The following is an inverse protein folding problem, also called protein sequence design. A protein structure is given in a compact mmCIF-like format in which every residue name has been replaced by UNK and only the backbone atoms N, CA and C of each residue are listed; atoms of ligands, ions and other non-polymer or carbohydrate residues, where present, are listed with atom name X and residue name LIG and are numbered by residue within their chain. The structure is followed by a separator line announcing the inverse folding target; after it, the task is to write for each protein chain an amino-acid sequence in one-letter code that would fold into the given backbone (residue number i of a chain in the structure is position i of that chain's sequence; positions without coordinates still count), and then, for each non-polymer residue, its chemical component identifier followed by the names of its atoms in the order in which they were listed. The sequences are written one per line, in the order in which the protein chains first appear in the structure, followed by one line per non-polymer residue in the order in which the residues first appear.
data_IF_900748906342
#
_entry.id   IF_900748906342
#
_cell.length_a   1.000
_cell.length_b   1.000
_cell.length_c   1.000
_cell.angle_alpha   90.00
_cell.angle_beta   90.00
_cell.angle_gamma   90.00
#
_symmetry.space_group_name_H-M   'P 1'
#
loop_
_entity.id
_entity.type
_entity.pdbx_description
1 polymer ?
#
# COMPACT_ATOMS: atom_id res chain seq x y z
N UNK A 1 15.28 12.02 12.02
CA UNK A 1 14.33 11.83 12.31
C UNK A 1 13.54 11.61 10.94
N UNK A 2 12.59 10.55 10.83
CA UNK A 2 11.98 10.31 9.67
C UNK A 2 10.45 11.15 9.76
N UNK A 3 10.26 11.68 8.25
CA UNK A 3 8.66 12.69 9.10
C UNK A 3 7.76 12.67 7.53
N UNK A 4 6.48 12.51 7.56
CA UNK A 4 5.75 12.13 6.68
C UNK A 4 4.80 13.49 6.09
N UNK A 5 5.38 13.87 4.82
CA UNK A 5 4.59 14.91 4.42
C UNK A 5 3.42 14.41 3.04
N UNK A 6 2.57 15.53 2.44
CA UNK A 6 1.73 15.33 1.68
C UNK A 6 2.49 15.23 0.10
N UNK A 7 2.31 14.52 -0.78
CA UNK A 7 2.72 14.54 -2.18
C UNK A 7 2.00 14.05 -3.28
N UNK A 8 1.59 14.81 -4.67
CA UNK A 8 0.82 14.56 -5.53
C UNK A 8 0.90 13.43 -6.21
N UNK A 9 -0.13 12.59 -6.49
CA UNK A 9 0.44 11.15 -7.14
C UNK A 9 1.40 11.35 -8.39
N UNK A 10 1.43 12.47 -8.81
CA UNK A 10 2.10 12.06 -10.34
C UNK A 10 3.88 12.44 -9.77
N UNK A 11 3.86 12.70 -8.17
CA UNK A 11 5.03 12.89 -8.18
C UNK A 11 5.68 11.62 -7.20
N UNK A 12 4.61 10.74 -6.45
CA UNK A 12 4.79 9.69 -6.17
C UNK A 12 4.97 8.68 -7.16
N UNK A 13 4.62 8.44 -8.18
CA UNK A 13 4.36 7.92 -9.40
C UNK A 13 5.93 7.96 -9.76
N UNK A 14 6.04 9.03 -9.96
CA UNK A 14 8.02 8.95 -10.51
C UNK A 14 8.63 8.62 -9.29
N UNK A 15 8.52 8.92 -8.20
CA UNK A 15 9.73 8.04 -7.39
C UNK A 15 9.40 6.48 -7.85
N UNK A 16 8.65 6.32 -7.70
CA UNK A 16 8.30 4.69 -7.57
C UNK A 16 8.58 4.49 -8.90
N UNK A 17 8.51 4.77 -10.40
CA UNK A 17 9.59 4.48 -11.42
C UNK A 17 10.91 4.43 -11.44
N UNK A 18 11.49 5.22 -10.20
CA UNK A 18 12.94 5.44 -10.29
C UNK A 18 13.79 4.06 -8.82
N UNK A 19 12.93 4.06 -8.34
CA UNK A 19 13.28 3.07 -7.28
C UNK A 19 11.90 2.06 -7.01
N UNK A 20 11.32 1.76 -7.27
CA UNK A 20 10.55 0.27 -7.15
C UNK A 20 11.27 -0.81 -7.89
N UNK A 21 11.48 -1.97 -7.46
CA UNK A 21 12.34 -2.41 -8.11
C UNK A 21 11.02 -3.36 -9.77
N UNK A 22 10.35 -3.46 -9.59
CA UNK A 22 9.37 -3.28 -10.76
C UNK A 22 8.92 -2.29 -11.28
N UNK A 23 9.63 -0.69 -10.92
CA UNK A 23 9.58 0.44 -11.82
C UNK A 23 7.78 0.54 -12.39
N UNK A 24 6.78 -0.13 -12.33
CA UNK A 24 5.79 0.24 -12.49
C UNK A 24 5.09 0.99 -11.90
N UNK A 25 4.46 2.02 -11.65
CA UNK A 25 3.65 2.31 -10.39
C UNK A 25 2.49 2.49 -11.40
N UNK A 26 1.42 2.40 -9.85
CA UNK A 26 0.12 2.39 -10.26
C UNK A 26 -0.16 3.59 -11.24
N UNK A 27 -1.38 3.17 -11.80
CA UNK A 27 -2.53 3.99 -12.74
C UNK A 27 -2.77 5.84 -12.22
N UNK A 28 -3.13 5.40 -10.83
CA UNK A 28 -3.47 6.68 -9.99
C UNK A 28 -4.03 6.04 -8.63
N UNK A 29 -4.45 6.83 -7.63
CA UNK A 29 -4.60 6.62 -6.36
C UNK A 29 -5.65 7.77 -5.75
N UNK A 30 -6.04 7.41 -4.38
CA UNK A 30 -7.14 8.61 -3.86
C UNK A 30 -6.21 9.71 -3.36
N UNK A 31 -4.93 9.30 -2.73
CA UNK A 31 -3.98 9.79 -2.03
C UNK A 31 -2.60 9.15 -1.83
N UNK A 32 -1.65 10.04 -1.54
CA UNK A 32 -0.19 9.65 -1.74
C UNK A 32 0.35 10.32 -0.34
N UNK A 33 1.63 9.94 -0.03
CA UNK A 33 2.26 10.43 0.85
C UNK A 33 4.01 10.41 1.01
N UNK A 34 4.61 11.29 1.17
CA UNK A 34 5.88 10.98 1.18
C UNK A 34 6.53 10.97 2.38
N UNK A 35 7.62 10.25 3.00
CA UNK A 35 8.79 9.94 3.77
C UNK A 35 9.98 10.67 3.77
N UNK A 36 10.10 11.23 4.64
CA UNK A 36 11.24 11.84 4.07
C UNK A 36 12.64 12.38 5.64
N UNK A 37 14.15 11.97 4.95
CA UNK A 37 14.77 12.37 6.03
C UNK A 37 15.17 13.49 6.87
N UNK A 38 15.70 13.52 7.65
CA UNK A 38 16.39 14.53 8.38
C UNK A 38 16.72 16.11 7.27
N UNK A 39 17.29 15.55 6.16
CA UNK A 39 17.88 16.50 5.45
C UNK A 39 16.61 17.05 4.23
N UNK A 40 15.48 16.65 4.66
CA UNK A 40 14.34 16.57 3.99
C UNK A 40 14.10 16.29 2.72
N UNK A 41 15.03 15.19 2.42
CA UNK A 41 14.84 14.39 0.99
C UNK A 41 13.78 13.69 1.13
N UNK A 42 12.86 13.02 0.02
CA UNK A 42 11.89 12.14 -0.32
C UNK A 42 12.47 10.54 -0.18
N UNK A 43 12.42 10.12 0.98
CA UNK A 43 12.66 8.87 0.98
C UNK A 43 12.03 7.33 0.37
N UNK A 44 11.01 8.03 0.94
CA UNK A 44 9.87 6.97 0.37
C UNK A 44 8.96 7.58 -0.02
N UNK A 45 7.47 6.73 -0.32
CA UNK A 45 6.26 6.88 -0.87
C UNK A 45 5.41 6.03 -0.87
N UNK A 46 4.14 6.53 -0.53
CA UNK A 46 3.06 5.24 -0.59
C UNK A 46 1.54 5.75 -1.39
N UNK A 47 1.46 5.05 -2.16
CA UNK A 47 0.11 5.41 -3.02
C UNK A 47 -1.10 4.52 -2.49
N UNK A 48 -1.90 4.90 -2.21
CA UNK A 48 -3.44 4.62 -1.74
C UNK A 48 -4.68 4.71 -2.56
N UNK A 49 -5.16 4.32 -2.81
CA UNK A 49 -6.68 4.21 -3.25
C UNK A 49 -7.98 3.28 -3.22
N UNK A 50 -8.61 3.24 -4.05
CA UNK A 50 -9.87 1.98 -3.78
C UNK A 50 -8.95 0.64 -4.34
N UNK A 51 -9.39 -0.19 -3.60
CA UNK A 51 -9.24 -1.08 -3.94
C UNK A 51 -9.32 -1.91 -5.67
N UNK A 52 -8.68 -2.53 -5.77
CA UNK A 52 -8.17 -2.98 -7.21
C UNK A 52 -9.23 -4.01 -7.66
N UNK A 53 -9.00 -4.97 -7.02
CA UNK A 53 -10.42 -6.11 -6.82
C UNK A 53 -11.39 -5.86 -6.40
N UNK A 54 -12.89 -5.83 -7.32
CA UNK A 54 -14.31 -5.32 -7.29
C UNK A 54 -14.45 -6.01 -5.80
N UNK A 55 -14.76 -7.53 -5.31
CA UNK A 55 -14.97 -7.69 -4.59
C UNK A 55 -14.17 -7.27 -3.05
N UNK A 56 -13.31 -6.55 -2.88
CA UNK A 56 -13.05 -5.86 -1.65
C UNK A 56 -13.32 -4.25 -1.87
N UNK A 57 -14.08 -3.77 -3.07
CA UNK A 57 -14.04 -2.16 -3.30
C UNK A 57 -15.32 -1.98 -3.00
N UNK A 58 -15.78 -1.73 -1.08
CA UNK A 58 -17.03 -1.84 -0.09
C UNK A 58 -17.20 -0.60 0.29
N UNK A 59 -16.47 0.50 -0.14
CA UNK A 59 -16.44 1.66 0.39
C UNK A 59 -15.65 2.00 1.46
N UNK A 60 -15.26 0.79 2.31
CA UNK A 60 -15.04 0.90 3.63
C UNK A 60 -13.31 0.55 3.63
N UNK A 61 -13.12 -0.14 2.73
CA UNK A 61 -11.70 -0.26 2.51
C UNK A 61 -10.78 -0.19 1.27
N UNK A 62 -9.48 0.31 1.89
CA UNK A 62 -8.69 1.23 1.58
C UNK A 62 -7.39 0.01 0.78
N UNK A 63 -7.01 0.86 -0.32
CA UNK A 63 -5.97 -0.82 -1.05
C UNK A 63 -4.09 0.32 -0.54
N UNK A 64 -3.43 -0.01 -0.33
CA UNK A 64 -2.13 0.33 -0.20
C UNK A 64 -1.21 0.05 -1.52
N UNK A 65 -1.65 0.68 -2.48
CA UNK A 65 -1.28 0.24 -3.60
C UNK A 65 0.81 -0.02 -4.19
N UNK A 66 1.09 0.81 -3.49
CA UNK A 66 2.95 0.82 -3.29
C UNK A 66 3.34 1.39 -1.87
N UNK A 67 4.23 0.82 -1.64
CA UNK A 67 5.18 1.57 -0.49
C UNK A 67 6.45 1.28 -1.23
N UNK A 68 7.16 2.32 -1.83
CA UNK A 68 8.45 2.39 -1.98
C UNK A 68 9.55 3.56 -1.31
N UNK A 69 10.27 2.54 -0.89
CA UNK A 69 11.39 3.65 -0.34
C UNK A 69 12.81 3.58 -1.40
N UNK A 70 13.86 4.14 -0.88
CA UNK A 70 15.20 3.96 -1.73
C UNK A 70 16.22 2.89 -0.33
N UNK A 71 15.41 2.30 0.16
CA UNK A 71 16.31 1.82 1.53
C UNK A 71 16.44 2.12 2.68
N UNK A 72 15.97 3.37 3.04
CA UNK A 72 16.42 4.34 3.78
C UNK A 72 15.14 3.39 4.66
N UNK A 73 16.59 2.89 6.23
CA UNK A 73 15.82 2.46 7.50
C UNK A 73 14.37 2.99 7.88
N UNK A 74 13.14 1.84 8.27
CA UNK A 74 12.16 2.25 8.82
C UNK A 74 11.23 3.00 8.24
N UNK A 75 11.99 3.40 6.74
CA UNK A 75 11.12 4.23 6.00
C UNK A 75 9.85 3.42 5.62
N UNK A 76 9.90 2.23 5.28
CA UNK A 76 8.79 1.44 5.21
C UNK A 76 7.52 1.10 5.81
N UNK A 77 8.23 0.99 6.95
CA UNK A 77 6.92 0.99 8.21
C UNK A 77 6.33 1.88 8.77
N UNK A 78 7.31 3.17 8.86
CA UNK A 78 6.76 4.48 9.15
C UNK A 78 6.05 5.16 7.90
N UNK A 79 5.80 4.48 6.92
CA UNK A 79 5.10 5.24 5.53
C UNK A 79 3.33 3.73 6.16
N UNK A 80 3.34 2.87 5.95
CA UNK A 80 2.64 1.96 6.75
C UNK A 80 1.86 2.37 7.67
N UNK A 81 2.70 2.59 8.79
CA UNK A 81 1.85 3.25 9.85
C UNK A 81 0.96 4.71 9.85
N UNK A 82 1.79 5.66 9.13
CA UNK A 82 1.07 6.27 8.37
C UNK A 82 -0.39 6.40 7.67
N UNK A 83 0.05 5.56 6.89
CA UNK A 83 -1.23 4.96 6.13
C UNK A 83 -2.81 4.42 6.91
N UNK A 84 -2.39 3.75 7.31
CA UNK A 84 -2.99 3.61 8.98
C UNK A 84 -3.60 4.46 9.50
N UNK A 85 -3.10 5.22 10.00
CA UNK A 85 -3.48 6.67 10.83
C UNK A 85 -4.36 7.15 9.91
N UNK A 86 -4.28 7.59 8.84
CA UNK A 86 -5.50 8.52 7.72
C UNK A 86 -6.39 7.75 7.47
N UNK A 87 -6.14 6.01 7.01
CA UNK A 87 -7.24 5.46 6.83
C UNK A 87 -7.94 5.77 7.61
N UNK A 88 -7.65 5.42 8.92
CA UNK A 88 -8.58 5.72 10.30
C UNK A 88 -9.32 6.96 10.32
N UNK A 89 -8.68 8.03 9.83
CA UNK A 89 -9.35 9.36 10.06
C UNK A 89 -10.10 9.52 9.09
N UNK A 90 -9.65 8.85 7.56
CA UNK A 90 -10.60 9.10 6.56
C UNK A 90 -12.26 8.26 6.76
N UNK A 91 -11.94 7.06 8.15
CA UNK A 91 -13.11 6.14 8.21
C UNK A 91 -13.11 4.74 7.95
N UNK A 92 -12.27 4.76 7.29
CA UNK A 92 -11.95 3.13 6.62
C UNK A 92 -11.77 2.11 7.79
N UNK A 93 -12.27 1.08 7.79
CA UNK A 93 -12.32 0.01 8.26
C UNK A 93 -11.36 -1.07 7.92
N UNK A 94 -10.98 -1.43 6.73
CA UNK A 94 -10.16 -2.26 6.27
C UNK A 94 -9.27 -1.69 5.54
N UNK A 95 -8.00 -1.80 5.66
CA UNK A 95 -6.93 -1.53 4.87
C UNK A 95 -5.86 -2.90 4.64
N UNK A 96 -5.91 -3.16 2.74
CA UNK A 96 -5.20 -4.27 2.61
C UNK A 96 -3.83 -3.73 1.58
N UNK A 97 -2.92 -4.87 1.81
CA UNK A 97 -1.67 -4.62 0.66
C UNK A 97 -1.71 -5.84 0.19
N UNK A 98 -0.57 -5.81 -0.64
CA UNK A 98 0.21 -6.81 -1.21
C UNK A 98 1.26 -7.52 -1.26
N UNK A 99 2.06 -8.49 -0.45
CA UNK A 99 3.68 -8.45 -1.16
C UNK A 99 4.02 -9.58 -1.88
N UNK A 100 4.63 -9.57 -2.61
CA UNK A 100 5.40 -11.09 -2.86
C UNK A 100 5.32 -11.91 -2.22
N UNK A 101 5.25 -13.03 -2.64
CA UNK A 101 5.33 -14.68 -1.28
C UNK A 101 6.60 -14.87 -1.16
N UNK A 102 7.70 -14.19 -2.29
CA UNK A 102 9.26 -14.01 -1.77
C UNK A 102 9.63 -13.53 -0.85
N UNK A 103 8.43 -12.10 -0.33
CA UNK A 103 9.02 -11.41 0.73
C UNK A 103 8.74 -11.71 1.93
N UNK A 104 9.47 -11.46 2.94
CA UNK A 104 9.50 -11.83 4.36
C UNK A 104 8.11 -11.09 4.93
N UNK A 105 7.61 -9.80 4.83
CA UNK A 105 6.76 -9.04 5.17
C UNK A 105 7.29 -8.42 6.87
N UNK A 106 8.60 -8.18 6.64
CA UNK A 106 9.17 -7.55 8.07
C UNK A 106 8.47 -6.32 8.13
N UNK A 107 7.99 -5.37 7.87
CA UNK A 107 7.44 -4.45 7.94
C UNK A 107 6.18 -4.11 8.03
N UNK A 108 5.49 -4.89 7.52
CA UNK A 108 3.72 -5.29 7.64
C UNK A 108 3.46 -5.80 8.48
N UNK A 109 4.43 -6.73 9.28
CA UNK A 109 4.29 -7.53 10.58
C UNK A 109 4.63 -6.30 11.58
N UNK A 110 5.87 -5.28 11.56
CA UNK A 110 6.04 -4.61 12.05
C UNK A 110 5.12 -3.09 12.66
N UNK A 111 3.93 -2.96 11.53
CA UNK A 111 2.92 -2.44 11.62
C UNK A 111 1.16 -3.37 11.79
N UNK A 112 1.68 -4.03 12.47
CA UNK A 112 0.10 -4.87 12.48
C UNK A 112 -0.71 -5.49 11.29
N UNK A 113 -0.10 -5.31 10.63
CA UNK A 113 -0.74 -6.28 9.46
C UNK A 113 -0.92 -7.77 9.81
N UNK A 114 -1.94 -8.08 9.30
CA UNK A 114 -1.90 -9.96 9.52
C UNK A 114 -1.89 -10.31 7.78
N UNK A 115 -0.91 -11.60 7.55
CA UNK A 115 -1.59 -12.50 6.56
C UNK A 115 -2.47 -12.81 6.30
N UNK A 116 -3.77 -12.50 5.74
CA UNK A 116 -5.23 -12.85 5.46
C UNK A 116 -5.33 -13.78 4.27
N UNK A 117 -4.26 -13.91 2.90
CA UNK A 117 -4.39 -15.07 1.98
C UNK A 117 -3.35 -14.94 1.22
N UNK A 118 -3.71 -15.43 0.07
CA UNK A 118 -2.50 -15.20 -1.12
C UNK A 118 -3.81 -15.21 -2.57
N UNK A 119 -3.25 -14.45 -3.29
CA UNK A 119 -3.74 -13.78 -4.68
C UNK A 119 -2.43 -14.14 -5.44
N UNK A 120 -3.09 -14.46 -7.14
CA UNK A 120 -2.60 -13.69 -8.47
C UNK A 120 -1.74 -15.29 -8.76
N UNK A 121 -0.68 -15.45 -9.40
CA UNK A 121 0.32 -16.02 -9.60
C UNK A 121 -0.45 -17.07 -10.71
N UNK A 122 -1.52 -16.20 -11.34
CA UNK A 122 -1.98 -17.00 -12.91
C UNK A 122 -1.71 -15.94 -14.21
N UNK A 123 -1.00 -16.61 -15.10
CA UNK A 123 -1.04 -15.65 -16.35
C UNK A 123 -2.65 -15.66 -16.39
N UNK A 124 -2.45 -13.71 -16.84
CA UNK A 124 -3.96 -13.58 -16.97
C UNK A 124 -4.06 -14.27 -18.72
N UNK A 125 -4.96 -14.82 -18.72
CA UNK A 125 -5.72 -15.91 -20.17
C UNK A 125 -6.34 -14.85 -20.79
N UNK A 126 -7.43 -13.67 -20.48
CA UNK A 126 -8.49 -12.97 -20.73
C UNK A 126 -8.38 -12.44 -22.01
N UNK A 127 -9.30 -11.91 -22.04
CA UNK A 127 -9.63 -11.14 -23.60
C UNK A 127 -9.56 -9.88 -23.25
N UNK A 128 -8.50 -9.22 -22.04
CA UNK A 128 -8.30 -7.81 -21.96
C UNK A 128 -6.75 -7.93 -21.92
N UNK A 129 -6.24 -8.16 -22.77
CA UNK A 129 -4.95 -8.01 -23.66
C UNK A 129 -4.03 -6.53 -22.71
N UNK A 130 -3.31 -6.46 -21.97
CA UNK A 130 -2.66 -5.23 -21.60
C UNK A 130 -0.91 -5.09 -22.05
N UNK A 131 -0.68 -5.18 -22.69
CA UNK A 131 0.58 -5.32 -23.45
C UNK A 131 1.80 -4.37 -22.85
N UNK A 132 1.21 -3.45 -22.00
CA UNK A 132 2.07 -2.34 -21.38
C UNK A 132 1.73 -3.21 -19.89
N UNK A 133 1.28 -3.83 -19.34
CA UNK A 133 1.27 -4.13 -18.00
C UNK A 133 1.71 -5.73 -17.78
N UNK A 134 2.78 -5.66 -16.86
CA UNK A 134 3.48 -6.85 -16.73
C UNK A 134 3.51 -7.07 -15.01
N UNK A 135 2.76 -7.62 -14.93
CA UNK A 135 2.54 -8.16 -13.60
C UNK A 135 3.34 -9.13 -12.92
N UNK A 136 4.12 -9.28 -12.18
CA UNK A 136 4.80 -10.47 -11.51
C UNK A 136 3.62 -11.62 -11.39
N UNK A 137 4.60 -12.90 -12.35
CA UNK A 137 3.72 -14.21 -11.95
C UNK A 137 3.59 -14.76 -10.70
N UNK A 138 4.84 -14.44 -9.70
CA UNK A 138 4.67 -14.68 -8.54
C UNK A 138 3.53 -14.68 -7.99
N UNK A 139 2.89 -15.77 -6.93
CA UNK A 139 1.78 -15.52 -5.79
C UNK A 139 2.23 -14.18 -5.31
N UNK A 140 1.17 -13.96 -4.61
CA UNK A 140 1.26 -12.82 -3.76
C UNK A 140 0.52 -12.68 -2.15
N UNK A 141 0.84 -12.48 -1.32
CA UNK A 141 0.67 -12.42 0.03
C UNK A 141 -0.14 -11.19 -0.01
N UNK A 142 -1.56 -11.52 0.40
CA UNK A 142 -2.56 -10.60 1.02
C UNK A 142 -2.20 -9.92 2.65
N UNK A 143 -2.25 -8.85 2.70
CA UNK A 143 -1.80 -8.76 4.13
C UNK A 143 -3.35 -7.57 4.59
N UNK A 144 -3.56 -7.32 5.52
CA UNK A 144 -5.32 -6.61 5.78
C UNK A 144 -4.35 -6.21 7.66
N UNK A 145 -5.33 -4.90 7.97
CA UNK A 145 -5.36 -4.56 9.19
C UNK A 145 -6.77 -3.91 9.33
N UNK A 146 -7.38 -4.64 10.24
CA UNK A 146 -9.02 -4.44 10.45
C UNK A 146 -8.87 -2.98 11.52
N UNK A 147 -9.74 -1.85 11.51
CA UNK A 147 -9.68 -1.28 12.78
C UNK A 147 -10.36 -1.88 13.99
N UNK A 148 -9.74 -2.09 14.67
CA UNK A 148 -9.95 -2.80 15.75
C UNK A 148 -11.19 -1.62 17.10
N UNK A 149 -10.50 -0.18 16.78
CA UNK A 149 -10.84 0.55 17.81
C UNK A 149 -12.53 0.25 17.19
N UNK A 150 -13.39 -0.16 15.90
CA UNK A 150 -14.37 0.28 15.87
C UNK A 150 -15.60 -1.52 16.28
N UNK A 151 -14.15 -1.95 16.61
CA UNK A 151 -15.07 -3.11 17.62
C UNK A 151 -15.81 -2.96 19.01
N UNK A 152 -15.47 -1.61 19.73
CA UNK A 152 -15.19 -1.36 20.53
C UNK A 152 -16.75 -0.38 20.80
N UNK A 153 -16.80 -0.12 19.18
CA UNK A 153 -17.91 0.90 19.03
C UNK A 153 -18.45 1.01 18.49
N UNK A 154 -18.88 -0.24 18.72
CA UNK A 154 -20.16 -0.78 19.16
C UNK A 154 -20.93 -0.09 20.13
N UNK A 155 -20.17 1.01 20.30
CA UNK A 155 -20.48 1.92 21.05
C UNK A 155 -21.16 2.24 20.45
N UNK A 156 -21.96 3.19 21.03
CA UNK A 156 -23.04 2.98 20.70
C UNK A 156 -22.82 4.47 19.71
N UNK A 157 -22.90 4.59 19.70
CA UNK A 157 -22.40 5.67 19.72
C UNK A 157 -23.47 6.07 19.63
#
# INVERSE_FOLDING_TARGET
MLSIRPISIKDAQAFVKQYHRHNIPPVGGKFAIACCNDSKRICGVAICGRPVARSYDNGITLEIYRNCTDGTRNACSKLYGACLRIAKCMGYRRVITYSLKSENGASLRATNFILEGTAGGLSWTGKRHRSYYVSPEELKNRWAVYSVSYTHLTLPT
#
